data_IF_214188187837
#
_entry.id   IF_214188187837
#
_cell.length_a   1.000
_cell.length_b   1.000
_cell.length_c   1.000
_cell.angle_alpha   90.00
_cell.angle_beta   90.00
_cell.angle_gamma   90.00
#
_symmetry.space_group_name_H-M   'P 1'
#
loop_
_entity.id
_entity.type
_entity.pdbx_description
1 polymer ?
#
# COMPACT_ATOMS: atom_id res chain seq x y z
N UNK A 1 -0.22 11.26 -6.73
CA UNK A 1 -0.01 9.68 -6.49
C UNK A 1 0.31 9.44 -4.72
N UNK A 2 0.80 10.81 -4.36
CA UNK A 2 0.51 10.32 -3.16
C UNK A 2 -0.57 10.27 -2.08
N UNK A 3 -1.79 10.89 -2.75
CA UNK A 3 -2.88 10.67 -1.88
C UNK A 3 -3.60 9.50 -2.45
N UNK A 4 -3.77 8.92 -3.62
CA UNK A 4 -4.19 8.24 -3.99
C UNK A 4 -3.51 6.52 -3.43
N UNK A 5 -1.88 6.83 -3.48
CA UNK A 5 -1.44 5.57 -2.86
C UNK A 5 -1.53 5.73 -1.40
N UNK A 6 -1.68 6.45 -0.49
CA UNK A 6 -2.02 6.77 0.69
C UNK A 6 -3.66 6.32 1.18
N UNK A 7 -4.53 6.34 0.47
CA UNK A 7 -5.78 5.67 0.25
C UNK A 7 -6.28 4.15 -0.18
N UNK A 8 -4.85 3.82 -0.89
CA UNK A 8 -4.56 2.45 -1.40
C UNK A 8 -4.27 1.50 0.10
N UNK A 9 -3.14 2.16 0.89
CA UNK A 9 -2.71 1.68 1.41
C UNK A 9 -3.65 1.49 2.81
N UNK A 10 -4.32 2.34 3.29
CA UNK A 10 -5.59 2.46 3.93
C UNK A 10 -6.63 1.63 3.64
N UNK A 11 -7.11 1.57 2.89
CA UNK A 11 -8.32 0.28 2.22
C UNK A 11 -7.84 -0.69 2.23
N UNK A 12 -6.58 -1.12 2.23
CA UNK A 12 -5.69 -2.74 1.54
C UNK A 12 -5.64 -2.76 3.71
N UNK A 13 -5.72 -1.92 4.70
CA UNK A 13 -5.93 -2.37 6.00
C UNK A 13 -3.97 -1.90 6.00
N UNK A 14 -3.04 -1.97 5.57
CA UNK A 14 -1.91 -1.55 5.42
C UNK A 14 -1.21 -0.68 6.13
N UNK A 15 -2.41 0.59 6.95
CA UNK A 15 -1.57 1.43 7.61
C UNK A 15 -2.80 2.55 7.90
N UNK A 16 -2.87 3.67 9.00
CA UNK A 16 -3.78 4.02 9.29
C UNK A 16 -4.59 5.03 7.92
N UNK A 17 -5.67 5.77 8.44
CA UNK A 17 -6.16 6.56 7.28
C UNK A 17 -5.14 7.70 7.10
N UNK A 18 -4.99 8.03 5.78
CA UNK A 18 -4.07 9.15 5.05
C UNK A 18 -4.26 10.57 5.97
N UNK A 19 -3.64 11.18 6.21
CA UNK A 19 -4.09 12.70 6.77
C UNK A 19 -3.94 13.59 5.59
N UNK A 20 -5.47 14.68 5.16
CA UNK A 20 -4.86 15.49 4.30
C UNK A 20 -4.24 16.65 4.52
N UNK A 21 -3.32 17.34 3.69
CA UNK A 21 -2.04 18.39 4.07
C UNK A 21 -2.58 19.54 5.11
N UNK A 22 -3.91 19.69 4.87
CA UNK A 22 -4.68 20.95 5.43
C UNK A 22 -5.16 20.46 6.15
N UNK A 23 -5.45 19.15 7.15
CA UNK A 23 -5.75 18.90 8.20
C UNK A 23 -3.91 18.62 9.16
N UNK A 24 -2.78 18.30 8.27
CA UNK A 24 -1.87 17.98 8.83
C UNK A 24 -1.66 19.32 9.89
N UNK A 25 -1.73 18.76 11.43
CA UNK A 25 -1.33 19.41 12.62
C UNK A 25 -1.01 18.36 13.93
N UNK A 26 -0.16 18.12 15.09
CA UNK A 26 0.22 17.85 15.71
C UNK A 26 -0.94 16.47 16.32
N UNK A 27 -2.15 17.15 16.67
CA UNK A 27 -3.01 16.36 17.27
C UNK A 27 -3.53 15.15 16.28
N UNK A 28 -3.84 15.62 14.76
CA UNK A 28 -4.28 14.56 14.15
C UNK A 28 -2.75 13.75 13.47
N UNK A 29 -2.02 14.09 13.50
CA UNK A 29 -0.49 13.30 13.69
C UNK A 29 0.09 12.22 14.63
N UNK A 30 -0.05 12.76 15.80
CA UNK A 30 -0.01 12.07 17.00
C UNK A 30 -1.34 11.03 17.30
N UNK A 31 -2.82 10.94 16.85
CA UNK A 31 -3.67 10.14 16.65
C UNK A 31 -3.46 9.14 15.51
N UNK A 32 -2.84 9.41 14.32
CA UNK A 32 -2.72 8.41 13.54
C UNK A 32 -1.28 7.84 13.71
N UNK A 33 -0.58 7.96 14.60
CA UNK A 33 0.60 7.13 14.91
C UNK A 33 0.27 6.44 16.52
N UNK A 34 -0.49 6.60 17.09
CA UNK A 34 -1.47 6.00 18.07
C UNK A 34 -2.75 4.78 17.34
N UNK A 35 -2.93 5.43 16.27
CA UNK A 35 -3.88 4.34 15.62
C UNK A 35 -2.81 2.80 15.02
N UNK A 36 -1.71 3.30 14.57
CA UNK A 36 -0.36 2.72 13.80
C UNK A 36 -0.02 1.72 15.20
N UNK A 37 0.13 2.56 16.57
CA UNK A 37 0.64 1.56 17.18
C UNK A 37 -0.05 0.51 17.76
N UNK A 38 -1.21 1.32 18.29
CA UNK A 38 -2.17 0.06 18.76
C UNK A 38 -2.96 -0.99 17.50
N UNK A 39 -2.86 -0.93 16.01
CA UNK A 39 -3.23 -1.39 15.02
C UNK A 39 -1.72 -2.67 14.43
N UNK A 40 -0.80 -2.33 15.53
CA UNK A 40 0.89 -2.75 14.31
C UNK A 40 0.35 -4.02 13.98
N UNK A 41 0.22 -5.02 14.90
CA UNK A 41 0.29 -7.04 14.53
C UNK A 41 -0.82 -6.79 13.14
N UNK A 42 -1.69 -6.23 13.20
CA UNK A 42 -3.35 -6.43 11.85
C UNK A 42 -2.38 -6.11 10.48
N UNK A 43 -1.69 -4.52 10.84
CA UNK A 43 -1.20 -3.53 9.97
C UNK A 43 -0.14 -4.85 9.06
N UNK A 44 1.34 -4.67 10.39
CA UNK A 44 2.25 -5.69 9.99
C UNK A 44 1.59 -7.20 9.15
N UNK A 45 0.51 -8.06 9.82
CA UNK A 45 0.21 -9.35 8.79
C UNK A 45 -0.67 -9.06 7.59
N UNK A 46 -0.85 -7.60 7.35
CA UNK A 46 -1.63 -7.72 6.06
C UNK A 46 -0.73 -7.19 5.37
N UNK A 47 0.62 -6.12 5.39
CA UNK A 47 1.52 -5.78 4.38
C UNK A 47 1.72 -7.14 4.18
N UNK A 48 2.17 -8.15 4.93
CA UNK A 48 3.25 -9.63 4.66
C UNK A 48 2.21 -10.38 3.57
N UNK A 49 1.23 -10.11 4.10
CA UNK A 49 0.38 -10.79 2.85
C UNK A 49 0.14 -9.90 1.69
N UNK A 50 -0.13 -9.01 1.45
CA UNK A 50 0.23 -8.14 0.42
C UNK A 50 1.55 -8.32 -0.26
N UNK A 51 2.54 -8.38 -0.06
CA UNK A 51 3.99 -8.88 -0.15
C UNK A 51 3.95 -10.22 -1.01
N UNK A 52 3.44 -11.24 -0.13
CA UNK A 52 3.08 -12.73 -0.85
C UNK A 52 2.58 -12.07 -2.16
N UNK A 53 1.26 -12.07 -1.82
CA UNK A 53 0.27 -11.49 -3.22
C UNK A 53 1.02 -11.05 -4.70
N UNK A 54 1.96 -9.69 -4.05
CA UNK A 54 2.59 -9.20 -5.02
C UNK A 54 3.54 -9.90 -6.02
N UNK A 55 4.59 -10.74 -5.14
CA UNK A 55 5.40 -12.20 -5.44
C UNK A 55 5.02 -12.88 -6.47
N UNK A 56 3.31 -13.08 -5.57
CA UNK A 56 3.14 -14.62 -6.61
C UNK A 56 2.91 -13.95 -7.76
N UNK A 57 1.83 -13.12 -7.92
CA UNK A 57 1.52 -12.50 -9.39
C UNK A 57 2.31 -12.41 -10.19
N UNK A 58 3.84 -12.29 -9.90
CA UNK A 58 4.74 -12.45 -11.21
C UNK A 58 4.69 -11.43 -12.08
N UNK A 59 4.15 -10.20 -11.76
CA UNK A 59 3.95 -9.26 -12.87
C UNK A 59 4.88 -9.13 -14.03
N UNK A 60 6.23 -8.85 -13.39
CA UNK A 60 7.77 -8.37 -14.11
C UNK A 60 7.84 -9.63 -15.22
N UNK A 61 7.34 -10.80 -15.14
CA UNK A 61 7.55 -11.72 -15.90
C UNK A 61 6.32 -11.98 -17.24
N UNK A 62 5.36 -11.74 -16.79
CA UNK A 62 4.32 -11.43 -17.29
C UNK A 62 4.25 -9.75 -18.18
N UNK A 63 4.77 -8.97 -18.09
CA UNK A 63 5.04 -7.95 -18.53
C UNK A 63 6.07 -8.11 -19.89
N UNK A 64 7.16 -8.83 -19.40
CA UNK A 64 8.54 -9.58 -20.48
C UNK A 64 7.26 -10.20 -21.41
N UNK A 65 6.62 -11.46 -20.94
CA UNK A 65 6.16 -11.88 -21.99
C UNK A 65 4.89 -11.19 -22.99
N UNK A 66 4.38 -10.54 -22.72
CA UNK A 66 3.82 -9.12 -23.24
C UNK A 66 4.13 -8.77 -24.31
N UNK A 67 5.47 -7.89 -24.27
CA UNK A 67 6.55 -7.27 -24.66
C UNK A 67 7.06 -8.14 -25.52
N UNK A 68 7.73 -9.42 -25.83
CA UNK A 68 8.30 -10.75 -26.56
C UNK A 68 7.16 -10.74 -27.61
N UNK A 69 5.64 -10.97 -27.14
CA UNK A 69 4.91 -11.39 -27.85
C UNK A 69 4.86 -9.64 -28.95
N UNK A 70 4.74 -8.87 -28.29
CA UNK A 70 4.51 -7.83 -29.21
C UNK A 70 5.52 -7.42 -30.33
N UNK A 71 6.76 -7.88 -30.05
CA UNK A 71 7.85 -7.71 -30.72
C UNK A 71 8.13 -8.82 -31.97
N UNK A 72 7.73 -10.23 -31.66
CA UNK A 72 8.11 -11.30 -32.28
C UNK A 72 6.43 -11.88 -33.27
N UNK A 73 5.31 -11.12 -32.95
CA UNK A 73 4.20 -11.40 -33.28
C UNK A 73 4.19 -10.40 -34.90
#
# INVERSE_FOLDING_TARGET
>A
DQPFNGDRVFINKLGPKPIPIRQMNVRNLTNAIQDLMNNYTMYKNNAQKAGEMIKDENGLGHCIQLIEKALVG
#
